data_IF_444441789781
#
_entry.id   IF_444441789781
#
_cell.length_a   1.000
_cell.length_b   1.000
_cell.length_c   1.000
_cell.angle_alpha   90.00
_cell.angle_beta   90.00
_cell.angle_gamma   90.00
#
_symmetry.space_group_name_H-M   'P 1'
#
loop_
_entity.id
_entity.type
_entity.pdbx_description
1 polymer ?
#
# COMPACT_ATOMS: atom_id res chain seq x y z
N UNK A 1 -10.21 -4.45 9.32
CA UNK A 1 -10.37 -3.89 7.86
C UNK A 1 -9.63 -3.36 7.22
N UNK A 2 -8.55 -3.89 6.57
CA UNK A 2 -7.45 -3.14 5.73
C UNK A 2 -7.84 -2.19 4.73
N UNK A 3 -7.54 -1.03 4.53
CA UNK A 3 -7.53 -0.33 3.81
C UNK A 3 -6.84 -0.31 2.18
N UNK A 4 -6.71 -1.55 2.30
CA UNK A 4 -6.64 -2.19 0.77
C UNK A 4 -7.64 -2.36 -0.14
N UNK A 5 -8.32 -2.50 1.08
CA UNK A 5 -10.30 -3.58 0.17
C UNK A 5 -11.17 -2.40 -0.38
N UNK A 6 -10.74 -0.78 0.03
CA UNK A 6 -11.99 0.42 -0.51
C UNK A 6 -11.88 0.52 -1.58
N UNK A 7 -10.55 0.65 -2.18
CA UNK A 7 -10.46 1.52 -4.04
C UNK A 7 -10.63 0.73 -4.99
N UNK A 8 -10.61 -0.70 -4.89
CA UNK A 8 -11.14 -0.68 -6.59
C UNK A 8 -11.79 -0.67 -7.25
N UNK A 9 -11.96 0.89 -7.41
CA UNK A 9 -12.40 0.96 -8.33
C UNK A 9 -12.39 0.07 -9.83
N UNK A 10 -13.25 0.30 -11.00
CA UNK A 10 -13.43 -0.18 -11.75
C UNK A 10 -13.15 0.54 -12.71
N UNK A 11 -11.65 0.30 -12.72
CA UNK A 11 -10.59 1.14 -13.38
C UNK A 11 -10.79 0.54 -15.23
N UNK A 12 -11.36 -0.67 -15.47
CA UNK A 12 -11.38 -0.93 -16.80
C UNK A 12 -12.64 0.39 -16.76
N UNK A 13 -13.75 0.23 -16.28
CA UNK A 13 -14.93 1.39 -17.23
C UNK A 13 -14.63 2.40 -17.02
N UNK A 14 -13.54 2.92 -16.00
CA UNK A 14 -13.17 4.33 -15.85
C UNK A 14 -12.49 4.85 -17.33
N UNK A 15 -11.57 4.22 -17.31
CA UNK A 15 -10.61 4.40 -18.11
C UNK A 15 -10.87 4.56 -19.85
N UNK A 16 -12.49 3.63 -19.92
CA UNK A 16 -12.83 3.79 -21.00
C UNK A 16 -13.63 4.41 -21.29
N UNK A 17 -14.32 4.99 -20.18
CA UNK A 17 -15.32 5.92 -20.36
C UNK A 17 -15.68 7.16 -20.72
N UNK A 18 -14.45 7.61 -21.41
CA UNK A 18 -14.77 9.00 -22.11
C UNK A 18 -14.46 9.07 -23.15
N UNK A 19 -14.16 7.79 -23.97
CA UNK A 19 -13.96 7.49 -25.30
C UNK A 19 -12.17 7.94 -25.84
N UNK A 20 -11.47 8.28 -24.52
CA UNK A 20 -9.90 8.35 -25.05
C UNK A 20 -9.12 7.61 -25.14
N UNK A 21 -9.48 6.52 -24.50
CA UNK A 21 -8.72 5.05 -24.74
C UNK A 21 -10.00 3.97 -24.74
N UNK A 22 -8.95 2.63 -25.53
CA UNK A 22 -9.63 1.55 -25.92
C UNK A 22 -9.03 -0.04 -25.48
N UNK A 23 -9.49 -0.57 -25.42
CA UNK A 23 -8.96 -2.10 -25.22
C UNK A 23 -8.10 -2.02 -24.15
N UNK A 24 -8.52 -1.96 -22.80
CA UNK A 24 -7.91 -1.65 -21.40
C UNK A 24 -8.01 -3.46 -21.31
N UNK A 25 -6.61 -3.66 -20.50
CA UNK A 25 -6.74 -5.09 -20.15
C UNK A 25 -6.21 -4.98 -18.32
N UNK A 26 -6.26 -6.09 -17.80
CA UNK A 26 -5.56 -6.12 -16.47
C UNK A 26 -4.87 -7.05 -15.83
N UNK A 27 -4.22 -6.89 -15.39
CA UNK A 27 -3.05 -7.70 -14.58
C UNK A 27 -2.90 -7.43 -13.57
N UNK A 28 -3.04 -8.88 -12.84
CA UNK A 28 -2.41 -8.76 -11.28
C UNK A 28 -1.11 -9.63 -11.16
N UNK A 29 -0.48 -9.59 -9.60
CA UNK A 29 0.89 -10.13 -9.92
C UNK A 29 1.21 -10.12 -8.15
N UNK A 30 1.34 -11.43 -7.58
CA UNK A 30 1.70 -11.70 -6.62
C UNK A 30 3.52 -10.96 -6.46
N UNK A 31 3.86 -10.44 -5.14
CA UNK A 31 5.27 -10.08 -4.88
C UNK A 31 5.46 -9.93 -3.74
N UNK A 32 6.39 -10.42 -3.55
CA UNK A 32 6.78 -10.17 -1.67
C UNK A 32 8.41 -9.99 -1.65
N UNK A 33 8.83 -8.80 -0.90
CA UNK A 33 10.02 -7.82 -0.62
C UNK A 33 10.35 -8.70 1.24
N UNK A 34 11.54 -8.49 1.54
CA UNK A 34 12.37 -8.62 2.75
C UNK A 34 12.84 -7.68 3.05
N UNK A 35 12.32 -6.99 4.11
CA UNK A 35 12.80 -5.64 4.70
C UNK A 35 13.55 -6.09 5.76
N UNK A 36 14.66 -4.74 6.23
CA UNK A 36 15.29 -4.82 7.27
C UNK A 36 14.46 -3.96 8.07
N UNK A 37 14.40 -4.18 9.84
CA UNK A 37 13.57 -3.46 10.69
C UNK A 37 13.55 -1.72 10.59
N UNK A 38 15.19 -1.40 9.84
CA UNK A 38 14.92 -0.20 10.10
C UNK A 38 14.00 0.25 9.10
N UNK A 39 13.97 -0.17 8.30
CA UNK A 39 13.11 0.22 6.37
C UNK A 39 11.82 -0.18 6.52
N UNK A 40 11.53 -0.69 7.37
CA UNK A 40 10.04 -1.02 7.53
C UNK A 40 9.61 -0.22 8.42
N UNK A 41 10.42 0.37 9.94
CA UNK A 41 9.93 1.44 10.78
C UNK A 41 10.11 2.75 10.31
N UNK A 42 10.86 3.10 9.07
CA UNK A 42 11.19 4.18 7.88
C UNK A 42 9.65 4.26 6.97
N UNK A 43 9.20 3.35 6.92
CA UNK A 43 8.17 3.68 6.00
C UNK A 43 6.79 3.91 6.55
N UNK A 44 6.86 4.03 8.31
CA UNK A 44 5.75 4.57 9.14
C UNK A 44 5.81 5.93 9.16
N UNK A 45 7.12 6.51 8.80
CA UNK A 45 7.20 7.90 9.12
C UNK A 45 7.11 8.46 7.83
N UNK A 46 6.46 7.87 6.34
CA UNK A 46 6.10 8.44 5.04
C UNK A 46 4.36 8.46 5.45
N UNK A 47 3.81 8.23 6.21
CA UNK A 47 1.95 7.89 6.47
C UNK A 47 2.02 8.76 7.44
N UNK A 48 1.39 10.47 6.90
CA UNK A 48 1.24 11.27 7.46
C UNK A 48 -0.06 11.46 8.10
N UNK A 49 -1.17 10.82 7.89
CA UNK A 49 -2.77 10.73 7.83
C UNK A 49 -2.58 10.42 9.06
N UNK A 50 -2.06 8.72 9.60
CA UNK A 50 -2.30 8.03 10.61
C UNK A 50 -1.33 9.21 11.63
N UNK A 51 -0.61 9.95 12.07
CA UNK A 51 0.50 10.90 12.43
C UNK A 51 -0.39 11.57 12.35
N UNK A 52 -1.40 12.47 11.98
CA UNK A 52 -1.77 13.89 12.48
C UNK A 52 -3.30 13.47 13.03
N UNK A 53 -3.90 12.26 12.55
CA UNK A 53 -5.35 11.48 13.46
C UNK A 53 -4.84 11.35 14.79
N UNK A 54 -3.60 10.07 14.56
CA UNK A 54 -2.80 10.00 16.40
C UNK A 54 -3.32 11.20 17.42
N UNK A 55 -2.30 12.20 16.73
CA UNK A 55 -1.39 13.23 17.36
C UNK A 55 0.12 12.73 17.94
N UNK A 56 1.03 13.95 18.42
CA UNK A 56 2.34 13.30 18.46
C UNK A 56 2.45 12.12 19.85
N UNK A 57 1.76 12.27 20.65
CA UNK A 57 1.88 11.25 22.40
C UNK A 57 1.50 10.02 21.54
N UNK A 58 0.43 9.78 20.59
CA UNK A 58 -0.31 8.66 20.80
C UNK A 58 0.31 7.90 19.47
N UNK A 59 1.18 8.62 18.40
CA UNK A 59 1.92 8.27 17.39
C UNK A 59 3.05 7.35 17.92
N UNK A 60 4.03 8.00 19.16
CA UNK A 60 5.09 7.15 19.59
C UNK A 60 5.00 6.22 19.96
N UNK A 61 4.02 6.00 20.79
CA UNK A 61 3.25 4.61 21.40
C UNK A 61 2.66 3.66 20.12
N UNK A 62 2.42 4.27 19.32
CA UNK A 62 2.14 3.63 18.16
C UNK A 62 3.36 2.89 17.66
N UNK A 63 4.47 3.87 17.33
CA UNK A 63 5.84 3.36 16.62
C UNK A 63 6.30 2.45 18.19
N UNK A 64 6.16 2.57 19.21
CA UNK A 64 6.81 1.56 20.34
C UNK A 64 6.20 0.01 19.89
N UNK A 65 4.97 0.12 20.32
CA UNK A 65 3.82 -0.89 19.62
C UNK A 65 4.66 -1.70 18.59
N UNK A 66 4.84 -1.09 17.12
CA UNK A 66 5.22 -1.67 16.15
C UNK A 66 6.67 -2.46 16.50
N UNK A 67 7.31 -1.41 16.56
CA UNK A 67 9.49 -2.31 17.57
C UNK A 67 8.73 -3.29 18.31
N UNK A 68 8.67 -3.31 19.03
CA UNK A 68 8.22 -4.36 19.90
C UNK A 68 7.58 -5.57 19.50
N UNK A 69 6.70 -5.11 18.42
CA UNK A 69 5.99 -6.39 17.78
C UNK A 69 6.88 -7.02 16.65
N UNK A 70 7.48 -6.28 16.18
CA UNK A 70 8.75 -6.88 15.51
C UNK A 70 10.26 -7.03 15.71
N UNK A 71 10.76 -7.20 17.20
CA UNK A 71 11.56 -6.79 17.70
C UNK A 71 12.77 -8.85 17.13
N UNK A 72 11.48 -9.17 17.84
CA UNK A 72 12.18 -10.77 17.34
C UNK A 72 12.13 -11.73 15.92
N UNK A 73 11.74 -10.85 14.91
CA UNK A 73 11.84 -11.09 13.59
C UNK A 73 13.89 -10.28 13.20
N UNK A 74 14.13 -11.56 12.17
CA UNK A 74 15.28 -11.31 11.97
C UNK A 74 15.33 -10.44 10.57
N UNK A 75 14.06 -10.89 9.82
CA UNK A 75 13.69 -10.02 8.67
C UNK A 75 12.18 -9.99 8.16
N UNK A 76 11.63 -8.55 8.02
CA UNK A 76 10.29 -8.64 7.64
C UNK A 76 10.04 -8.80 6.12
N UNK A 77 8.92 -9.79 5.90
CA UNK A 77 8.05 -10.21 4.92
C UNK A 77 7.30 -9.35 4.44
N UNK A 78 7.01 -8.48 3.19
CA UNK A 78 6.34 -7.75 3.20
C UNK A 78 5.26 -8.22 1.84
N UNK A 79 4.10 -8.59 2.03
CA UNK A 79 3.47 -9.16 0.57
C UNK A 79 2.97 -7.93 -0.03
N UNK A 80 2.86 -7.78 -0.92
CA UNK A 80 2.24 -6.73 -2.29
C UNK A 80 1.38 -7.27 -3.57
N UNK A 81 0.13 -7.19 -3.31
CA UNK A 81 -0.44 -7.12 -4.99
C UNK A 81 -0.48 -6.30 -5.47
N UNK A 82 0.62 -6.67 -6.76
CA UNK A 82 0.83 -5.33 -7.63
C UNK A 82 -0.74 -5.85 -8.93
N UNK A 83 -1.55 -4.50 -8.90
CA UNK A 83 -2.27 -4.49 -10.09
C UNK A 83 -1.97 -3.17 -11.15
N UNK A 84 -2.00 -3.58 -12.39
CA UNK A 84 -1.68 -2.88 -13.44
C UNK A 84 -3.07 -3.33 -14.62
N UNK A 85 -3.39 -1.75 -14.91
CA UNK A 85 -4.54 -1.46 -16.09
C UNK A 85 -3.50 -0.87 -17.29
N UNK A 86 -3.52 -1.66 -18.37
CA UNK A 86 -3.14 -0.83 -19.67
C UNK A 86 -4.36 -0.98 -20.54
N UNK A 87 -4.41 0.87 -21.33
CA UNK A 87 -5.50 0.83 -21.99
C UNK A 87 -4.35 1.20 -23.91
N UNK A 88 -5.09 1.02 -24.14
CA UNK A 88 -4.59 2.03 -25.75
C UNK A 88 -5.39 3.39 -25.91
N UNK A 89 -4.86 4.21 -26.10
CA UNK A 89 -5.15 5.76 -26.79
C UNK A 89 -5.72 5.25 -28.27
N UNK A 90 -6.96 5.79 -28.06
CA UNK A 90 -7.91 5.71 -29.32
C UNK A 90 -7.58 6.04 -30.68
#
# INVERSE_FOLDING_TARGET
MSSGTQNVKKWEEILVSTGDFKDCFFMECDYTETWSKERYLGAWHSVNDIQAQAGASRWQEILEMISHKISKLESIEIPYKIRAWTAKKV
#
